data_IF_295555426702
#
_entry.id   IF_295555426702
#
_cell.length_a   1.000
_cell.length_b   1.000
_cell.length_c   1.000
_cell.angle_alpha   90.00
_cell.angle_beta   90.00
_cell.angle_gamma   90.00
#
_symmetry.space_group_name_H-M   'P 1'
#
loop_
_entity.id
_entity.type
_entity.pdbx_description
1 polymer ?
#
# COMPACT_ATOMS: atom_id res chain seq x y z
N UNK A 1 12.33 5.27 -7.93
CA UNK A 1 11.38 6.02 -7.58
C UNK A 1 11.60 7.49 -7.02
N UNK A 2 10.72 8.21 -7.58
CA UNK A 2 10.62 9.90 -7.56
C UNK A 2 11.29 10.49 -5.91
N UNK A 3 9.98 10.19 -5.31
CA UNK A 3 9.65 10.48 -4.18
C UNK A 3 11.11 10.55 -3.01
N UNK A 4 11.69 9.22 -3.42
CA UNK A 4 13.61 9.18 -2.70
C UNK A 4 14.39 10.61 -2.83
N UNK A 5 14.01 10.57 -4.31
CA UNK A 5 15.19 12.04 -4.84
C UNK A 5 14.64 13.06 -4.23
N UNK A 6 13.20 13.11 -3.55
CA UNK A 6 12.79 14.43 -2.54
C UNK A 6 12.96 14.06 -1.47
N UNK A 7 13.87 13.18 -1.11
CA UNK A 7 14.17 13.25 0.62
C UNK A 7 12.76 12.86 1.47
N UNK A 8 11.39 11.93 0.41
CA UNK A 8 10.34 11.33 1.43
C UNK A 8 10.78 9.74 1.37
N UNK A 9 10.03 9.56 2.90
CA UNK A 9 10.23 8.40 2.83
C UNK A 9 8.99 7.25 2.09
N UNK A 10 9.87 6.07 1.68
CA UNK A 10 8.55 4.93 0.89
C UNK A 10 9.18 3.63 1.29
N UNK A 11 8.49 2.59 1.50
CA UNK A 11 8.53 1.35 1.77
C UNK A 11 9.63 0.47 1.14
N UNK A 12 10.74 0.12 1.52
CA UNK A 12 11.48 -1.08 0.80
C UNK A 12 10.36 -1.81 0.26
N UNK A 13 10.78 -1.71 -1.48
CA UNK A 13 9.96 -2.70 -2.16
C UNK A 13 10.80 -3.39 -3.05
N UNK A 14 10.73 -4.84 -3.22
CA UNK A 14 11.47 -5.16 -4.27
C UNK A 14 10.71 -6.23 -4.90
N UNK A 15 10.26 -6.64 -6.28
CA UNK A 15 9.78 -7.62 -6.67
C UNK A 15 10.64 -9.18 -6.56
N UNK A 16 9.52 -9.95 -6.51
CA UNK A 16 9.10 -11.07 -5.84
C UNK A 16 9.93 -12.13 -6.55
N UNK A 17 9.99 -12.14 -8.18
CA UNK A 17 10.91 -12.77 -9.16
C UNK A 17 12.19 -12.80 -8.92
N UNK A 18 12.52 -11.85 -9.17
CA UNK A 18 14.17 -10.97 -9.39
C UNK A 18 15.15 -11.24 -8.71
N UNK A 19 14.86 -11.17 -7.67
CA UNK A 19 15.82 -10.74 -6.45
C UNK A 19 15.51 -11.79 -5.08
N UNK A 20 15.46 -13.33 -5.32
CA UNK A 20 15.27 -14.44 -3.83
C UNK A 20 16.01 -14.01 -2.67
N UNK A 21 17.51 -13.23 -3.25
CA UNK A 21 18.67 -12.88 -1.65
C UNK A 21 17.90 -11.59 -1.40
N UNK A 22 16.69 -10.59 -1.80
CA UNK A 22 16.86 -9.26 -1.66
C UNK A 22 15.11 -9.66 -0.51
N UNK A 23 14.31 -10.80 -0.77
CA UNK A 23 13.22 -11.04 -0.35
C UNK A 23 13.88 -11.69 1.07
N UNK A 24 15.13 -12.05 1.44
CA UNK A 24 15.26 -12.63 2.65
C UNK A 24 15.62 -11.20 3.38
N UNK A 25 16.07 -9.93 2.70
CA UNK A 25 16.10 -8.50 3.68
C UNK A 25 15.18 -7.97 3.86
N UNK A 26 13.71 -8.39 3.78
CA UNK A 26 12.83 -7.63 4.55
C UNK A 26 12.23 -8.39 5.76
N UNK A 27 12.37 -7.44 6.99
CA UNK A 27 11.91 -8.20 8.06
C UNK A 27 10.37 -8.08 8.34
N UNK A 28 9.56 -9.44 8.67
CA UNK A 28 8.75 -9.91 8.82
C UNK A 28 7.76 -8.38 10.03
N UNK A 29 7.04 -8.53 10.00
CA UNK A 29 5.71 -8.62 9.19
C UNK A 29 6.09 -7.69 7.67
N UNK A 30 5.96 -8.51 6.70
CA UNK A 30 5.91 -7.62 5.52
C UNK A 30 4.54 -8.00 4.17
N UNK A 31 4.63 -6.87 3.56
CA UNK A 31 3.66 -7.21 2.76
C UNK A 31 3.91 -7.93 1.43
N UNK A 32 2.89 -9.13 0.87
CA UNK A 32 3.40 -9.51 -0.52
C UNK A 32 1.98 -8.68 -1.35
N UNK A 33 2.04 -8.09 -2.36
CA UNK A 33 0.88 -7.52 -3.43
C UNK A 33 1.21 -7.62 -4.49
N UNK A 34 0.09 -7.87 -5.38
CA UNK A 34 0.49 -7.97 -7.03
C UNK A 34 0.07 -6.26 -7.50
N UNK A 35 1.67 -6.59 -8.79
CA UNK A 35 2.12 -5.02 -9.23
C UNK A 35 0.66 -4.11 -9.76
N UNK A 36 -0.20 -4.85 -9.95
CA UNK A 36 -1.30 -4.31 -10.37
C UNK A 36 -2.59 -4.87 -9.43
N UNK A 37 -3.59 -4.24 -9.42
CA UNK A 37 -4.59 -4.20 -9.01
C UNK A 37 -5.41 -3.14 -8.47
N UNK A 38 -6.54 -3.57 -7.94
CA UNK A 38 -7.56 -2.33 -6.99
C UNK A 38 -8.07 -3.11 -5.80
N UNK A 39 -8.59 -2.44 -4.79
CA UNK A 39 -9.19 -3.19 -3.89
C UNK A 39 -8.93 -3.34 -2.90
N UNK A 40 -7.73 -3.44 -2.72
CA UNK A 40 -6.62 -4.37 -1.41
C UNK A 40 -6.87 -6.22 -1.79
N UNK A 41 -7.44 -7.02 -2.99
CA UNK A 41 -7.72 -7.75 -3.05
C UNK A 41 -6.74 -9.19 -2.93
N UNK A 42 -5.63 -8.52 -3.53
CA UNK A 42 -3.86 -9.55 -3.73
C UNK A 42 -2.88 -8.44 -2.74
N UNK A 43 -3.76 -8.23 -1.41
CA UNK A 43 -2.65 -7.70 -0.71
C UNK A 43 -2.39 -8.81 0.22
N UNK A 44 -1.33 -8.46 0.74
CA UNK A 44 -1.15 -10.25 2.23
C UNK A 44 -0.36 -9.65 3.16
N UNK A 45 -0.88 -9.20 4.75
CA UNK A 45 0.57 -9.16 5.26
C UNK A 45 0.98 -10.93 5.82
N UNK A 46 2.17 -10.52 5.52
CA UNK A 46 3.03 -12.01 5.61
C UNK A 46 3.88 -11.89 7.18
N UNK A 47 3.45 -12.59 8.07
CA UNK A 47 3.81 -12.69 9.20
C UNK A 47 5.06 -13.34 9.77
N UNK A 48 5.80 -14.55 8.56
CA UNK A 48 6.38 -15.56 9.34
C UNK A 48 6.36 -15.97 7.58
N UNK A 49 7.40 -17.40 7.58
CA UNK A 49 8.20 -18.07 6.89
C UNK A 49 6.63 -19.28 6.05
N UNK A 50 6.16 -19.29 7.32
CA UNK A 50 4.91 -20.53 6.80
C UNK A 50 3.83 -19.65 6.51
N UNK A 51 3.50 -19.00 7.06
CA UNK A 51 2.50 -17.54 6.33
C UNK A 51 2.76 -17.66 5.15
N UNK A 52 3.61 -17.08 4.80
CA UNK A 52 4.20 -17.02 2.90
C UNK A 52 3.72 -18.33 2.13
N UNK A 53 4.40 -19.01 2.45
CA UNK A 53 4.07 -20.89 2.22
C UNK A 53 2.87 -20.90 1.85
N UNK A 54 1.81 -20.41 2.94
CA UNK A 54 0.53 -20.83 2.73
C UNK A 54 -0.05 -19.90 1.62
N UNK A 55 0.11 -18.39 2.22
CA UNK A 55 -0.23 -17.48 0.77
C UNK A 55 -0.05 -17.80 -0.40
N UNK A 56 1.53 -18.48 -0.43
CA UNK A 56 1.76 -18.46 -2.16
C UNK A 56 1.04 -20.15 -2.62
N UNK A 57 1.19 -20.83 -2.22
CA UNK A 57 0.02 -22.36 -1.71
C UNK A 57 -1.62 -21.65 -2.54
N UNK A 58 -1.89 -21.04 -1.41
CA UNK A 58 -3.60 -20.57 -2.11
C UNK A 58 -3.09 -20.02 -3.46
N UNK A 59 -2.66 -18.95 -3.63
CA UNK A 59 -2.38 -17.75 -4.82
C UNK A 59 -1.70 -18.92 -6.06
N UNK A 60 -1.53 -19.79 -5.82
CA UNK A 60 -0.70 -20.71 -7.61
C UNK A 60 -2.40 -21.50 -7.58
N UNK A 61 -2.81 -21.73 -6.71
CA UNK A 61 -4.65 -22.31 -7.24
C UNK A 61 -5.08 -21.48 -8.46
N UNK A 62 -4.76 -20.19 -8.17
CA UNK A 62 -5.65 -18.96 -9.08
C UNK A 62 -4.14 -18.49 -10.28
N UNK A 63 -3.40 -19.00 -10.64
CA UNK A 63 -2.63 -18.91 -11.43
C UNK A 63 -1.26 -17.55 -11.22
N UNK A 64 -0.35 -18.37 -9.81
CA UNK A 64 0.18 -17.38 -9.50
C UNK A 64 1.81 -17.09 -10.65
N UNK A 65 1.77 -16.12 -10.97
CA UNK A 65 2.62 -15.61 -11.58
C UNK A 65 3.74 -14.79 -11.00
N UNK A 66 5.11 -15.42 -10.38
CA UNK A 66 6.01 -14.71 -9.71
C UNK A 66 6.57 -13.11 -9.74
N UNK A 67 6.50 -13.31 -11.26
CA UNK A 67 6.60 -11.55 -11.98
C UNK A 67 5.42 -10.54 -11.48
N UNK A 68 4.75 -10.97 -11.41
CA UNK A 68 3.53 -10.11 -10.92
C UNK A 68 3.53 -9.29 -9.90
N UNK A 69 4.62 -10.19 -8.61
CA UNK A 69 4.42 -9.55 -7.03
C UNK A 69 5.48 -9.09 -6.97
N UNK A 70 5.44 -8.00 -5.90
CA UNK A 70 5.93 -7.13 -5.19
C UNK A 70 6.02 -7.92 -3.75
N UNK A 71 7.42 -7.80 -3.14
CA UNK A 71 7.36 -7.85 -1.21
C UNK A 71 7.68 -6.17 -0.90
N UNK A 72 6.82 -5.78 0.30
CA UNK A 72 7.06 -4.24 0.49
C UNK A 72 7.08 -4.78 1.98
N UNK A 73 7.84 -3.15 2.50
CA UNK A 73 7.84 -3.34 4.34
C UNK A 73 6.51 -3.15 4.58
N UNK A 74 6.39 -3.43 5.64
CA UNK A 74 5.25 -3.04 6.00
C UNK A 74 5.32 -1.81 7.15
N UNK A 75 4.64 -1.14 6.82
CA UNK A 75 4.51 -0.26 7.61
C UNK A 75 3.35 0.51 8.44
N UNK A 76 3.43 0.41 9.78
CA UNK A 76 2.23 0.44 10.65
C UNK A 76 1.73 2.06 10.54
N UNK A 77 0.65 2.57 10.60
CA UNK A 77 0.51 3.42 10.55
C UNK A 77 -1.41 3.77 10.92
N UNK A 78 -1.82 5.22 10.08
CA UNK A 78 -2.85 5.76 9.62
C UNK A 78 -2.95 5.65 8.73
N UNK A 79 -4.15 4.40 7.61
CA UNK A 79 -3.80 5.06 6.16
C UNK A 79 -4.58 6.09 5.88
N UNK A 80 -4.43 6.98 5.03
CA UNK A 80 -4.85 8.01 4.20
C UNK A 80 -4.94 8.56 2.79
N UNK A 81 -5.45 8.89 2.35
CA UNK A 81 -6.02 9.12 0.41
C UNK A 81 -5.90 10.59 0.27
N UNK A 82 -4.92 11.30 -0.60
CA UNK A 82 -5.38 12.37 -1.06
C UNK A 82 -5.93 12.52 -2.22
N UNK A 83 -6.74 13.18 -2.93
CA UNK A 83 -7.45 13.19 -4.42
C UNK A 83 -6.87 14.71 -4.80
N UNK A 84 -6.28 14.54 -6.29
CA UNK A 84 -5.91 15.62 -6.38
C UNK A 84 -6.47 15.78 -8.26
N UNK A 85 -6.69 16.79 -8.69
CA UNK A 85 -7.21 16.95 -9.68
C UNK A 85 -6.15 17.77 -10.77
N UNK A 86 -5.73 17.63 -11.66
CA UNK A 86 -4.61 17.82 -12.92
C UNK A 86 -4.59 17.82 -14.34
N UNK A 87 -4.81 19.53 -14.82
CA UNK A 87 -4.77 19.41 -16.15
C UNK A 87 -3.09 19.59 -17.34
N UNK A 88 -2.08 19.24 -16.37
CA UNK A 88 -0.89 18.94 -16.81
C UNK A 88 -0.08 19.81 -16.80
N UNK A 89 -0.88 21.11 -16.39
CA UNK A 89 -0.25 22.54 -16.38
C UNK A 89 0.38 22.72 -14.41
N UNK A 90 -1.18 22.35 -14.26
CA UNK A 90 -1.11 22.64 -12.22
C UNK A 90 -2.33 21.57 -11.86
N UNK A 91 -1.60 21.57 -10.98
CA UNK A 91 -2.57 20.10 -9.82
C UNK A 91 -2.73 21.18 -9.04
N UNK A 92 -4.18 20.91 -8.23
CA UNK A 92 -4.44 21.04 -6.66
C UNK A 92 -4.99 19.96 -6.37
N UNK A 93 -5.20 20.45 -5.23
CA UNK A 93 -5.62 18.90 -3.71
C UNK A 93 -7.08 19.35 -3.18
N UNK A 94 -8.09 18.42 -4.01
CA UNK A 94 -9.44 18.63 -3.72
C UNK A 94 -9.84 18.36 -1.73
N UNK A 95 -9.51 16.96 -1.48
CA UNK A 95 -9.52 16.19 -0.36
C UNK A 95 -8.24 15.83 0.21
N UNK A 96 -8.29 15.17 1.55
CA UNK A 96 -7.04 14.51 2.02
C UNK A 96 -8.09 13.75 3.19
N UNK A 97 -8.49 12.01 2.73
CA UNK A 97 -9.46 11.48 3.71
C UNK A 97 -8.50 10.26 4.58
N UNK A 98 -8.88 9.99 5.20
CA UNK A 98 -9.09 8.39 6.09
C UNK A 98 -9.67 7.48 5.48
N UNK A 99 -8.75 6.28 5.30
CA UNK A 99 -9.61 5.41 4.52
C UNK A 99 -9.51 4.14 5.75
N UNK A 100 -10.99 3.76 5.12
CA UNK A 100 -11.44 2.33 6.02
C UNK A 100 -10.79 1.27 5.77
N UNK A 101 -9.76 0.63 5.76
CA UNK A 101 -9.50 -0.84 5.48
C UNK A 101 -9.71 -1.74 6.30
N UNK A 102 -10.06 -2.66 5.94
CA UNK A 102 -10.06 -4.46 6.65
C UNK A 102 -11.05 -4.30 8.17
N UNK A 103 -12.10 -3.66 7.81
CA UNK A 103 -12.67 -3.34 9.13
C UNK A 103 -14.18 -4.82 8.88
N UNK A 104 -13.33 -5.96 9.64
CA UNK A 104 -14.68 -7.02 9.79
C UNK A 104 -15.85 -6.42 10.50
N UNK A 105 -15.41 -5.83 11.76
CA UNK A 105 -16.52 -5.91 12.39
C UNK A 105 -17.55 -5.02 12.25
N UNK A 106 -17.81 -4.37 11.32
CA UNK A 106 -18.74 -3.23 11.42
C UNK A 106 -18.75 -3.41 9.88
N UNK A 107 -18.06 -3.31 8.72
CA UNK A 107 -18.37 -3.60 7.70
C UNK A 107 -17.74 -4.67 6.70
N UNK A 108 -17.74 -6.04 7.14
CA UNK A 108 -17.70 -7.18 7.03
C UNK A 108 -16.57 -7.50 6.04
N UNK A 109 -15.57 -6.70 6.35
CA UNK A 109 -14.37 -6.65 5.58
C UNK A 109 -13.74 -7.76 5.30
N UNK A 110 -13.73 -9.01 4.42
CA UNK A 110 -13.25 -10.19 3.97
C UNK A 110 -11.51 -10.70 3.78
N UNK A 111 -10.92 -9.35 3.86
CA UNK A 111 -9.76 -9.62 4.17
C UNK A 111 -9.09 -7.99 4.97
N UNK A 112 -7.82 -8.41 5.41
CA UNK A 112 -7.00 -7.06 6.14
C UNK A 112 -6.81 -5.72 5.75
N UNK A 113 -6.40 -6.04 4.19
CA UNK A 113 -6.14 -5.05 3.53
C UNK A 113 -7.46 -4.37 2.29
N UNK A 114 -8.77 -5.15 2.37
CA UNK A 114 -10.13 -5.09 1.60
C UNK A 114 -10.05 -3.39 1.82
N UNK A 115 -10.28 -2.80 0.95
CA UNK A 115 -11.14 -1.11 1.10
C UNK A 115 -12.24 -1.48 1.03
N UNK A 116 -12.63 -0.44 2.28
CA UNK A 116 -13.87 -0.68 2.93
C UNK A 116 -14.63 1.01 2.85
N UNK A 117 -13.65 2.26 2.64
CA UNK A 117 -14.57 3.39 2.04
C UNK A 117 -13.48 4.50 2.55
N UNK A 118 -13.95 5.68 3.24
CA UNK A 118 -13.60 7.16 3.46
C UNK A 118 -14.22 7.92 3.94
N UNK A 119 -13.12 8.54 5.55
CA UNK A 119 -13.77 9.63 6.26
C UNK A 119 -13.32 10.65 5.69
N UNK A 120 -14.23 11.70 5.77
CA UNK A 120 -14.38 12.71 5.09
C UNK A 120 -14.44 14.38 5.90
N UNK A 121 -13.19 15.25 6.21
CA UNK A 121 -12.09 15.06 5.67
C UNK A 121 -11.30 14.29 6.96
N UNK A 122 -10.20 13.44 6.75
CA UNK A 122 -9.18 13.18 7.71
C UNK A 122 -9.22 13.74 8.85
N UNK A 123 -9.27 13.17 9.79
CA UNK A 123 -8.71 13.52 11.45
C UNK A 123 -7.38 13.49 11.90
N UNK A 124 -6.65 14.76 11.21
CA UNK A 124 -4.99 14.94 11.27
C UNK A 124 -4.53 16.00 11.95
N UNK A 125 -3.48 16.20 12.02
CA UNK A 125 -2.63 17.40 11.88
C UNK A 125 -2.42 18.42 11.06
N UNK A 126 -2.38 20.06 11.53
CA UNK A 126 -2.30 20.38 10.52
C UNK A 126 -1.19 20.33 9.66
N UNK A 127 0.23 19.94 10.33
CA UNK A 127 1.61 19.16 9.78
C UNK A 127 1.27 18.48 8.78
N UNK A 128 0.79 17.19 9.49
CA UNK A 128 0.42 16.05 8.69
C UNK A 128 -0.25 16.11 7.25
N UNK A 129 -1.17 17.23 7.20
CA UNK A 129 -2.02 17.48 6.00
C UNK A 129 -1.08 17.98 5.44
N UNK A 130 -0.13 19.22 5.26
CA UNK A 130 0.63 20.10 4.81
C UNK A 130 1.56 19.13 4.00
N UNK A 131 2.32 18.09 5.16
CA UNK A 131 2.85 17.15 4.04
C UNK A 131 2.58 16.45 2.62
N UNK A 132 1.47 16.05 3.25
CA UNK A 132 0.62 14.98 2.64
C UNK A 132 0.11 15.99 1.18
N UNK A 133 0.01 17.08 1.55
CA UNK A 133 -0.73 18.02 0.19
C UNK A 133 0.99 17.84 -0.38
N UNK A 134 1.86 18.06 -0.01
CA UNK A 134 3.50 18.78 -0.34
C UNK A 134 3.79 17.54 -1.28
N UNK A 135 3.75 16.54 -0.99
CA UNK A 135 3.96 15.08 -1.84
C UNK A 135 3.05 14.71 -2.92
N UNK A 136 2.28 15.12 -2.57
CA UNK A 136 0.32 14.51 -3.64
C UNK A 136 0.67 15.87 -5.02
N UNK A 137 0.77 17.20 -4.65
CA UNK A 137 1.38 17.67 -5.60
C UNK A 137 2.46 18.11 -6.53
N UNK A 138 3.65 17.35 -5.46
CA UNK A 138 5.21 16.75 -5.94
C UNK A 138 4.61 15.21 -7.41
N UNK A 139 3.64 14.77 -7.01
CA UNK A 139 3.74 13.32 -8.21
C UNK A 139 2.59 13.91 -8.84
N UNK A 140 1.59 14.95 -9.14
CA UNK A 140 0.83 15.65 -9.96
C UNK A 140 1.33 16.28 -10.73
#
# INVERSE_FOLDING_TARGET
>A
NLLPKFGYDVPSTVSFYEDKSKVNKLEYPFILKKKSGSGGTNVYKIRNESDLTLNINLINREGFVPKDWLIQEYIEGNPVSCTTISNGVKSEVISVNHQIIGDNKYLNAPKEFMYCGNVVPANISTEERKLIVEISLKLS
#
